data_IF_241151576002
#
_entry.id   IF_241151576002
#
_cell.length_a   1.000
_cell.length_b   1.000
_cell.length_c   1.000
_cell.angle_alpha   90.00
_cell.angle_beta   90.00
_cell.angle_gamma   90.00
#
_symmetry.space_group_name_H-M   'P 1'
#
loop_
_entity.id
_entity.type
_entity.pdbx_description
1 polymer ?
#
# COMPACT_ATOMS: atom_id res chain seq x y z
N UNK A 1 18.96 45.48 7.64
CA UNK A 1 18.35 44.46 6.37
C UNK A 1 17.60 43.61 7.45
N UNK A 2 16.27 43.22 6.20
CA UNK A 2 15.13 42.36 7.03
C UNK A 2 15.91 40.95 7.54
N UNK A 3 15.54 40.30 8.64
CA UNK A 3 15.72 38.88 8.67
C UNK A 3 14.96 38.06 8.12
N UNK A 4 15.38 37.94 7.00
CA UNK A 4 14.61 36.77 5.95
C UNK A 4 14.59 35.37 7.17
N UNK A 5 13.43 35.01 7.90
CA UNK A 5 13.13 33.63 8.56
C UNK A 5 12.96 32.67 6.93
N UNK A 6 13.87 31.86 7.17
CA UNK A 6 14.37 30.45 6.17
C UNK A 6 13.50 29.39 6.76
N UNK A 7 12.06 29.25 6.98
CA UNK A 7 11.77 28.21 7.49
C UNK A 7 12.64 26.82 6.40
N UNK A 8 13.33 26.38 6.62
CA UNK A 8 13.98 24.90 6.45
C UNK A 8 13.32 23.83 6.55
N UNK A 9 12.17 23.55 5.56
CA UNK A 9 11.49 22.47 5.72
C UNK A 9 12.57 21.23 5.86
N UNK A 10 13.32 20.42 6.90
CA UNK A 10 14.33 19.81 6.50
C UNK A 10 13.39 18.89 5.84
N UNK A 11 12.98 18.81 4.43
CA UNK A 11 12.63 17.56 3.64
C UNK A 11 14.48 16.24 4.04
N UNK A 12 13.43 15.68 5.48
CA UNK A 12 14.58 14.37 5.73
C UNK A 12 14.75 13.65 3.99
N UNK A 13 15.93 13.40 3.37
CA UNK A 13 16.49 12.88 2.06
C UNK A 13 16.54 11.51 2.88
N UNK A 14 15.24 10.94 2.88
CA UNK A 14 15.11 9.39 3.73
C UNK A 14 13.58 9.19 3.39
N UNK A 15 13.53 9.83 2.06
CA UNK A 15 11.76 9.27 1.61
C UNK A 15 12.44 7.97 0.69
N UNK A 16 12.74 6.86 0.06
CA UNK A 16 11.65 5.46 0.17
C UNK A 16 10.44 5.34 -0.39
N UNK A 17 10.45 6.10 -1.72
CA UNK A 17 9.21 5.62 -2.60
C UNK A 17 8.24 6.57 -2.20
N UNK A 18 8.07 7.75 -2.59
CA UNK A 18 6.58 8.48 -2.49
C UNK A 18 6.51 8.93 -3.69
N UNK A 19 5.28 7.74 -4.17
CA UNK A 19 4.43 8.01 -5.13
C UNK A 19 2.71 9.01 -4.26
N UNK A 20 2.88 10.94 -4.84
CA UNK A 20 1.89 11.30 -4.58
C UNK A 20 0.91 11.77 -5.69
N UNK A 21 -0.44 10.17 -5.50
CA UNK A 21 -1.33 10.50 -6.54
C UNK A 21 -2.62 11.52 -6.19
N UNK A 22 -2.03 12.82 -7.11
CA UNK A 22 -3.11 14.00 -6.97
C UNK A 22 -3.92 13.92 -7.43
N UNK A 23 -5.36 13.64 -6.57
CA UNK A 23 -6.82 14.06 -7.13
C UNK A 23 -6.86 15.11 -6.83
N UNK A 24 -7.96 16.33 -7.73
CA UNK A 24 -8.11 17.36 -7.72
C UNK A 24 -8.99 17.82 -5.90
N UNK A 25 -9.38 17.29 -5.45
CA UNK A 25 -9.86 17.02 -4.14
C UNK A 25 -9.26 16.46 -2.91
N UNK A 26 -8.24 15.22 -3.23
CA UNK A 26 -7.98 14.62 -2.12
C UNK A 26 -6.27 14.32 -2.47
N UNK A 27 -5.71 14.49 -1.46
CA UNK A 27 -3.79 13.95 -1.39
C UNK A 27 -4.11 12.60 -0.70
N UNK A 28 -3.09 11.64 -1.19
CA UNK A 28 -3.28 10.49 -0.78
C UNK A 28 -1.38 10.20 -1.01
N UNK A 29 -0.92 10.28 0.66
CA UNK A 29 0.51 9.88 0.58
C UNK A 29 1.04 8.99 1.03
N UNK A 30 1.42 7.99 -0.14
CA UNK A 30 1.76 6.56 0.01
C UNK A 30 3.13 6.23 0.15
N UNK A 31 3.58 5.66 1.06
CA UNK A 31 5.22 5.61 2.00
C UNK A 31 5.43 4.06 1.27
N UNK A 32 4.75 3.57 0.50
CA UNK A 32 4.98 1.90 -0.05
C UNK A 32 4.53 2.08 -1.12
N UNK A 33 5.28 1.68 -2.51
CA UNK A 33 4.23 0.70 -3.61
C UNK A 33 3.79 -0.83 -3.11
N UNK A 34 4.18 -1.14 -1.79
CA UNK A 34 3.34 -2.05 -1.38
C UNK A 34 2.04 -1.87 -0.18
N UNK A 35 1.62 -0.85 -0.51
CA UNK A 35 0.53 -0.79 0.25
C UNK A 35 -0.37 -0.24 -0.91
N UNK A 36 0.07 0.54 -1.84
CA UNK A 36 -0.78 0.77 -3.01
C UNK A 36 -1.49 -0.38 -3.48
N UNK A 37 -1.04 -1.14 -3.46
CA UNK A 37 -1.05 -2.52 -4.24
C UNK A 37 -2.14 -3.60 -3.13
N UNK A 38 -1.47 -3.46 -1.85
CA UNK A 38 -2.53 -3.95 -1.09
C UNK A 38 -3.87 -3.06 -1.15
N UNK A 39 -4.14 -1.96 -0.98
CA UNK A 39 -5.18 -1.35 -1.04
C UNK A 39 -6.53 -1.91 -2.50
N UNK A 40 -5.52 -1.72 -3.47
CA UNK A 40 -6.14 -2.24 -4.63
C UNK A 40 -6.70 -3.44 -4.54
N UNK A 41 -5.65 -4.69 -4.29
CA UNK A 41 -6.11 -5.77 -3.78
C UNK A 41 -7.51 -5.69 -2.97
N UNK A 42 -7.56 -4.84 -2.13
CA UNK A 42 -8.99 -4.73 -1.01
C UNK A 42 -9.78 -4.29 -2.18
N UNK A 43 -9.90 -3.46 -2.49
CA UNK A 43 -10.74 -2.85 -2.92
C UNK A 43 -11.38 -3.76 -4.14
N UNK A 44 -10.72 -4.30 -5.04
CA UNK A 44 -10.95 -5.00 -6.16
C UNK A 44 -12.10 -6.06 -5.60
N UNK A 45 -10.99 -6.64 -4.52
CA UNK A 45 -11.73 -7.89 -3.52
C UNK A 45 -13.34 -7.54 -3.66
N UNK A 46 -13.54 -6.24 -2.64
CA UNK A 46 -15.00 -5.81 -2.50
C UNK A 46 -15.87 -5.65 -3.59
N UNK A 47 -14.98 -4.90 -4.57
CA UNK A 47 -16.12 -5.07 -6.21
C UNK A 47 -16.24 -6.49 -6.89
N UNK A 48 -15.56 -7.29 -6.65
CA UNK A 48 -16.09 -8.92 -6.92
C UNK A 48 -17.18 -9.55 -6.17
N UNK A 49 -17.19 -9.01 -4.78
CA UNK A 49 -18.08 -9.59 -4.08
C UNK A 49 -19.34 -9.13 -4.23
N UNK A 50 -19.25 -7.77 -4.45
CA UNK A 50 -20.43 -6.93 -4.52
C UNK A 50 -21.32 -7.46 -5.93
N UNK A 51 -20.47 -7.71 -6.92
CA UNK A 51 -20.89 -7.64 -8.35
C UNK A 51 -21.20 -9.60 -8.37
N UNK A 52 -20.53 -10.43 -7.50
CA UNK A 52 -21.14 -11.66 -7.71
C UNK A 52 -22.67 -11.87 -6.30
N UNK A 53 -22.74 -10.75 -5.69
CA UNK A 53 -24.04 -10.38 -4.80
C UNK A 53 -25.07 -9.91 -5.69
N UNK A 54 -24.76 -8.88 -6.41
CA UNK A 54 -25.61 -8.69 -7.73
C UNK A 54 -26.13 -9.30 -8.42
N UNK A 55 -25.03 -10.83 -8.92
CA UNK A 55 -25.73 -11.40 -10.08
C UNK A 55 -26.80 -12.54 -8.84
N UNK A 56 -26.48 -12.71 -8.05
CA UNK A 56 -27.67 -13.50 -7.26
C UNK A 56 -28.93 -13.23 -6.53
N UNK A 57 -28.67 -11.92 -6.68
CA UNK A 57 -30.40 -10.63 -6.32
C UNK A 57 -31.08 -10.44 -7.59
N UNK A 58 -30.44 -10.63 -8.84
CA UNK A 58 -30.86 -10.18 -10.19
C UNK A 58 -31.02 -12.01 -10.63
N UNK A 59 -32.24 -11.60 -12.01
CA UNK A 59 -32.52 -12.91 -13.08
C UNK A 59 -30.99 -13.17 -13.57
N UNK A 60 -29.92 -13.01 -13.20
CA UNK A 60 -28.67 -13.28 -13.86
C UNK A 60 -28.19 -14.54 -13.70
N UNK A 61 -27.68 -15.76 -14.57
CA UNK A 61 -27.15 -16.86 -14.32
C UNK A 61 -26.39 -16.93 -13.41
N UNK A 62 -26.59 -17.83 -12.82
CA UNK A 62 -26.22 -17.82 -11.04
C UNK A 62 -23.91 -18.11 -11.28
N UNK A 63 -23.92 -19.13 -12.50
CA UNK A 63 -22.34 -19.27 -13.19
C UNK A 63 -21.84 -17.67 -13.18
N UNK A 64 -22.52 -16.60 -13.65
CA UNK A 64 -21.19 -15.73 -13.44
C UNK A 64 -21.06 -15.09 -12.25
N UNK A 65 -22.13 -14.96 -10.83
CA UNK A 65 -21.94 -14.89 -9.59
C UNK A 65 -20.87 -15.37 -8.90
N UNK A 66 -20.88 -17.04 -9.29
CA UNK A 66 -19.98 -18.05 -8.61
C UNK A 66 -18.60 -17.12 -9.50
N UNK A 67 -18.01 -17.25 -10.63
CA UNK A 67 -16.82 -16.72 -10.60
C UNK A 67 -16.45 -15.34 -10.64
N UNK A 68 -17.59 -14.24 -10.18
CA UNK A 68 -17.43 -12.98 -9.43
C UNK A 68 -17.07 -13.49 -7.61
N UNK A 69 -17.51 -14.22 -7.26
CA UNK A 69 -17.22 -14.69 -5.89
C UNK A 69 -15.56 -15.35 -5.69
N UNK A 70 -15.00 -15.96 -7.06
CA UNK A 70 -14.41 -16.89 -6.84
C UNK A 70 -12.97 -16.33 -7.07
N UNK A 71 -13.18 -15.07 -7.75
CA UNK A 71 -12.20 -14.40 -8.48
C UNK A 71 -12.02 -13.39 -6.91
N UNK A 72 -13.20 -12.32 -6.34
CA UNK A 72 -13.08 -12.18 -4.83
C UNK A 72 -12.31 -12.65 -4.20
N UNK A 73 -12.29 -14.06 -3.91
CA UNK A 73 -11.71 -15.18 -3.14
C UNK A 73 -10.15 -15.18 -2.86
N UNK A 74 -10.03 -15.11 -4.39
CA UNK A 74 -8.87 -14.96 -4.76
C UNK A 74 -7.95 -14.31 -4.42
N UNK A 75 -8.84 -13.12 -4.61
CA UNK A 75 -8.04 -11.24 -4.46
C UNK A 75 -7.97 -11.26 -2.47
N UNK A 76 -9.08 -11.71 -1.91
CA UNK A 76 -9.01 -12.08 -0.34
C UNK A 76 -7.53 -12.70 -0.31
N UNK A 77 -7.38 -14.10 -0.68
CA UNK A 77 -6.19 -14.82 -0.31
C UNK A 77 -4.86 -14.16 -0.81
N UNK A 78 -4.77 -13.33 -1.77
CA UNK A 78 -3.55 -12.44 -2.41
C UNK A 78 -3.16 -11.36 -1.25
N UNK A 79 -3.87 -11.34 -0.22
CA UNK A 79 -3.48 -10.01 0.62
C UNK A 79 -2.88 -10.46 2.06
N UNK A 80 -2.80 -11.90 2.39
CA UNK A 80 -2.02 -12.16 3.57
C UNK A 80 -0.99 -12.52 2.91
N UNK A 81 -0.17 -13.36 1.35
CA UNK A 81 0.59 -13.25 0.97
C UNK A 81 1.54 -11.90 0.76
N UNK A 82 0.66 -10.75 0.07
CA UNK A 82 1.32 -9.85 0.32
C UNK A 82 2.05 -9.38 1.50
N UNK A 83 1.19 -9.49 2.51
CA UNK A 83 1.86 -8.99 3.88
C UNK A 83 2.85 -9.79 4.40
N UNK A 84 3.17 -11.01 3.92
CA UNK A 84 3.77 -11.97 4.32
C UNK A 84 5.02 -11.14 3.52
N UNK A 85 5.16 -10.94 2.27
CA UNK A 85 5.91 -11.14 1.07
C UNK A 85 6.64 -9.38 1.46
N UNK A 86 5.59 -8.63 1.95
CA UNK A 86 6.01 -7.14 2.65
C UNK A 86 7.26 -7.12 4.03
N UNK A 87 6.89 -8.43 5.16
CA UNK A 87 7.23 -8.72 5.93
C UNK A 87 8.73 -9.15 6.28
N UNK A 88 8.91 -9.62 5.27
CA UNK A 88 10.03 -10.79 4.70
C UNK A 88 11.55 -9.70 4.08
N UNK A 89 10.44 -9.19 3.17
CA UNK A 89 11.85 -7.64 2.36
C UNK A 89 11.98 -6.60 3.35
N UNK A 90 11.07 -6.07 4.31
CA UNK A 90 11.10 -5.14 5.50
C UNK A 90 12.08 -5.43 6.05
N UNK A 91 12.61 -6.97 6.78
CA UNK A 91 13.47 -7.17 7.70
C UNK A 91 14.63 -7.34 7.32
N UNK A 92 14.85 -7.84 6.04
CA UNK A 92 16.38 -7.26 5.15
C UNK A 92 16.74 -6.30 5.04
N UNK A 93 16.08 -5.45 4.73
CA UNK A 93 17.07 -3.72 4.79
C UNK A 93 16.79 -2.95 6.08
N UNK A 94 15.56 -2.74 6.54
CA UNK A 94 15.41 -1.62 7.49
C UNK A 94 15.94 -2.37 8.70
N UNK A 95 16.47 -3.40 9.13
CA UNK A 95 17.38 -4.00 10.03
C UNK A 95 19.12 -3.76 9.64
N UNK A 96 19.40 -3.95 8.72
CA UNK A 96 20.58 -3.78 7.84
C UNK A 96 20.97 -2.18 8.10
N UNK A 97 19.81 -1.35 7.78
CA UNK A 97 20.07 0.32 8.04
C UNK A 97 20.45 0.58 9.58
N UNK A 98 19.20 0.09 10.18
CA UNK A 98 19.44 0.50 11.47
C UNK A 98 20.62 0.30 12.61
N UNK A 99 21.53 -1.28 11.76
CA UNK A 99 22.79 -1.44 12.45
C UNK A 99 23.88 -1.03 11.96
N UNK A 100 24.01 -0.67 11.06
CA UNK A 100 25.16 0.59 10.52
C UNK A 100 25.21 2.02 10.69
N UNK A 101 23.88 2.46 10.90
CA UNK A 101 23.41 3.63 11.57
C UNK A 101 24.08 3.98 13.19
N UNK A 102 24.13 3.04 13.82
CA UNK A 102 23.98 2.66 15.36
C UNK A 102 25.22 2.34 15.49
N UNK A 103 26.08 1.84 14.44
CA UNK A 103 27.85 1.27 14.49
C UNK A 103 29.01 2.42 14.40
N UNK A 104 27.94 4.00 13.41
CA UNK A 104 28.72 4.96 12.93
C UNK A 104 28.69 5.71 13.94
N UNK A 105 27.48 5.59 15.23
CA UNK A 105 27.26 6.79 16.06
C UNK A 105 28.19 6.50 17.40
N UNK A 106 28.46 5.12 17.41
CA UNK A 106 29.43 4.63 18.68
C UNK A 106 31.15 4.95 18.08
N UNK A 107 31.40 5.47 16.91
CA UNK A 107 32.32 5.48 16.67
C UNK A 107 33.22 6.79 16.30
N UNK A 108 32.40 7.84 16.66
CA UNK A 108 32.32 9.25 17.09
C UNK A 108 32.02 9.41 18.30
#
# INVERSE_FOLDING_TARGET
MPKIKRNTHEIEIGKEEDIEIRGRRFRFYFQNRYTLISLAVDLLTGIFYIFGSLASLTKIPDRYGTYFYLAGAIFLTIRPILRIVRNIFIYDEKKAMKRTSKKKRHEI
#
